data_IF_831924464965
#
_entry.id   IF_831924464965
#
_cell.length_a   1.000
_cell.length_b   1.000
_cell.length_c   1.000
_cell.angle_alpha   90.00
_cell.angle_beta   90.00
_cell.angle_gamma   90.00
#
_symmetry.space_group_name_H-M   'P 1'
#
loop_
_entity.id
_entity.type
_entity.pdbx_description
1 polymer ?
#
# COMPACT_ATOMS: atom_id res chain seq x y z
N UNK A 1 -1.95 -69.90 10.27
CA UNK A 1 -2.08 -68.90 9.63
C UNK A 1 -0.52 -68.25 9.28
N UNK A 2 -0.10 -68.33 8.12
CA UNK A 2 0.92 -67.88 7.07
C UNK A 2 1.23 -66.62 7.36
N UNK A 3 1.94 -65.79 8.17
CA UNK A 3 2.00 -64.44 7.97
C UNK A 3 3.77 -64.60 6.93
N UNK A 4 2.77 -63.69 5.71
CA UNK A 4 4.37 -63.80 4.98
C UNK A 4 4.87 -62.48 5.08
N UNK A 5 6.30 -62.46 5.74
CA UNK A 5 7.50 -61.44 5.93
C UNK A 5 7.81 -61.16 4.80
N UNK A 6 7.16 -59.76 4.41
CA UNK A 6 7.48 -59.14 3.40
C UNK A 6 9.02 -58.78 3.03
N UNK A 7 9.70 -59.58 2.02
CA UNK A 7 11.75 -59.31 2.45
C UNK A 7 11.86 -58.00 2.18
N UNK A 8 12.68 -57.76 3.25
CA UNK A 8 13.40 -56.62 3.65
C UNK A 8 13.97 -55.47 2.50
N UNK A 9 14.45 -56.35 1.77
CA UNK A 9 14.46 -55.08 0.38
C UNK A 9 13.34 -54.95 -0.40
N UNK A 10 12.29 -55.03 -0.28
CA UNK A 10 10.78 -54.91 -0.92
C UNK A 10 10.25 -54.01 0.24
N UNK A 11 10.37 -54.47 1.38
CA UNK A 11 9.99 -53.35 2.52
C UNK A 11 10.97 -52.04 2.64
N UNK A 12 11.98 -52.06 2.40
CA UNK A 12 13.16 -50.56 2.47
C UNK A 12 12.66 -49.79 1.00
N UNK A 13 12.17 -50.50 0.16
CA UNK A 13 12.16 -50.19 -1.16
C UNK A 13 10.74 -49.04 -1.36
N UNK A 14 9.48 -49.56 -0.98
CA UNK A 14 8.31 -49.21 -0.73
C UNK A 14 8.30 -47.85 0.52
N UNK A 15 8.87 -48.00 1.74
CA UNK A 15 9.51 -47.17 2.36
C UNK A 15 9.86 -45.81 2.17
N UNK A 16 11.02 -46.01 1.30
CA UNK A 16 11.67 -45.05 0.17
C UNK A 16 10.89 -44.43 -0.80
N UNK A 17 9.70 -45.42 -1.12
CA UNK A 17 8.90 -44.58 -2.06
C UNK A 17 7.92 -43.46 -1.52
N UNK A 18 7.73 -44.11 -0.23
CA UNK A 18 6.68 -42.97 0.36
C UNK A 18 7.27 -42.14 0.84
N UNK A 19 8.69 -42.33 1.52
CA UNK A 19 9.49 -41.16 1.90
C UNK A 19 9.80 -40.13 0.78
N UNK A 20 9.69 -40.31 -0.28
CA UNK A 20 10.14 -39.65 -1.44
C UNK A 20 8.48 -38.74 -2.17
N UNK A 21 7.43 -39.80 -2.23
CA UNK A 21 6.23 -38.85 -2.57
C UNK A 21 6.25 -37.73 -1.16
N UNK A 22 6.31 -38.45 0.06
CA UNK A 22 5.70 -37.08 1.21
C UNK A 22 6.94 -35.89 0.91
N UNK A 23 7.96 -35.99 0.71
CA UNK A 23 9.05 -34.98 -0.13
C UNK A 23 8.24 -34.20 -0.99
N UNK A 24 7.87 -35.00 -1.97
CA UNK A 24 7.49 -34.10 -3.19
C UNK A 24 6.70 -33.46 -2.26
N UNK A 25 4.96 -33.86 -2.09
CA UNK A 25 3.94 -33.36 -1.93
C UNK A 25 4.87 -31.97 -0.61
N UNK A 26 4.96 -32.55 0.49
CA UNK A 26 5.85 -31.14 1.14
C UNK A 26 6.02 -30.54 0.22
N UNK A 27 7.32 -30.74 -0.92
CA UNK A 27 8.11 -29.08 -1.65
C UNK A 27 6.63 -28.92 -2.45
N UNK A 28 5.74 -29.85 -2.87
CA UNK A 28 4.49 -28.87 -3.45
C UNK A 28 3.68 -28.10 -2.93
N UNK A 29 3.52 -28.32 -1.51
CA UNK A 29 3.06 -27.38 -0.73
C UNK A 29 3.41 -26.40 -0.24
N UNK A 30 4.64 -26.30 -0.32
CA UNK A 30 5.88 -25.38 -0.08
C UNK A 30 5.84 -24.47 -0.91
N UNK A 31 5.06 -24.45 -2.44
CA UNK A 31 5.28 -23.92 -3.57
C UNK A 31 3.83 -22.65 -3.55
N UNK A 32 4.06 -21.58 -3.20
CA UNK A 32 2.76 -20.83 -2.95
C UNK A 32 3.00 -19.92 -4.61
N UNK A 33 1.65 -19.86 -5.34
CA UNK A 33 1.50 -18.86 -6.39
C UNK A 33 0.40 -17.99 -6.49
N UNK A 34 0.62 -16.78 -6.40
CA UNK A 34 -0.44 -15.53 -6.38
C UNK A 34 -0.32 -15.26 -7.74
N UNK A 35 -1.03 -15.81 -7.88
CA UNK A 35 -1.67 -15.57 -10.17
C UNK A 35 -2.09 -14.08 -10.31
N UNK A 36 -1.22 -13.16 -11.35
CA UNK A 36 -1.27 -12.17 -11.83
C UNK A 36 -2.97 -11.81 -11.89
N UNK A 37 -3.01 -10.48 -12.03
CA UNK A 37 -4.47 -9.54 -11.54
C UNK A 37 -4.50 -8.26 -12.38
N UNK A 38 -5.37 -7.94 -12.82
CA UNK A 38 -5.40 -6.52 -13.36
C UNK A 38 -7.10 -5.96 -12.92
N UNK A 39 -6.96 -4.58 -12.79
CA UNK A 39 -7.96 -3.72 -12.96
C UNK A 39 -7.76 -2.31 -13.56
N UNK A 40 -8.74 -1.54 -13.89
CA UNK A 40 -8.94 -0.20 -14.51
C UNK A 40 -9.09 0.92 -13.54
N UNK A 41 -8.49 1.86 -13.19
CA UNK A 41 -8.89 3.28 -12.74
C UNK A 41 -9.99 4.12 -13.51
N UNK A 42 -10.88 4.55 -13.56
CA UNK A 42 -11.47 5.69 -13.98
C UNK A 42 -11.84 6.25 -13.10
N UNK A 43 -11.68 7.83 -13.04
CA UNK A 43 -12.47 9.02 -12.84
C UNK A 43 -13.81 8.99 -12.87
N UNK A 44 -14.35 10.03 -12.47
CA UNK A 44 -15.72 10.16 -12.14
C UNK A 44 -16.75 10.78 -13.58
N UNK A 45 -15.72 11.19 -14.56
CA UNK A 45 -16.57 11.01 -16.10
C UNK A 45 -16.50 9.96 -16.97
N UNK A 46 -15.58 8.92 -15.86
CA UNK A 46 -15.29 7.45 -16.41
C UNK A 46 -13.74 7.62 -17.71
N UNK A 47 -13.61 8.61 -17.83
CA UNK A 47 -11.97 8.80 -18.47
C UNK A 47 -10.68 8.12 -17.32
N UNK A 48 -9.86 7.48 -18.12
CA UNK A 48 -8.74 6.28 -17.57
C UNK A 48 -7.73 7.34 -16.32
N UNK A 49 -7.53 6.60 -15.37
CA UNK A 49 -6.72 7.35 -14.06
C UNK A 49 -5.69 7.10 -13.83
N UNK A 50 -4.45 7.89 -14.10
CA UNK A 50 -3.11 7.31 -13.48
C UNK A 50 -2.92 7.75 -12.54
N UNK A 51 -2.11 6.61 -11.88
CA UNK A 51 -2.17 5.91 -10.68
C UNK A 51 -1.02 4.69 -10.07
N UNK A 52 -0.47 5.48 -8.86
CA UNK A 52 0.59 4.74 -7.94
C UNK A 52 -0.19 3.78 -7.37
N UNK A 53 0.00 2.34 -7.04
CA UNK A 53 -0.20 1.23 -6.47
C UNK A 53 0.37 0.85 -5.54
N UNK A 54 0.39 0.58 -4.14
CA UNK A 54 1.21 0.03 -3.07
C UNK A 54 0.15 -1.19 -3.09
N UNK A 55 1.48 -2.34 -2.92
CA UNK A 55 0.63 -3.84 -2.44
C UNK A 55 1.65 -4.73 -1.65
N UNK A 56 1.15 -5.12 -1.09
CA UNK A 56 1.93 -6.40 -0.30
C UNK A 56 1.55 -7.56 -0.50
N UNK A 57 2.22 -8.91 -0.42
CA UNK A 57 1.43 -10.33 -0.54
C UNK A 57 0.98 -10.33 0.79
N UNK A 58 0.01 -11.20 1.16
CA UNK A 58 -0.25 -11.46 2.40
C UNK A 58 -0.79 -12.98 2.42
N UNK A 59 -0.75 -13.50 3.18
CA UNK A 59 -0.70 -14.72 3.43
C UNK A 59 -1.42 -15.26 5.19
N UNK A 60 -1.91 -16.76 5.34
CA UNK A 60 -2.02 -16.41 6.80
C UNK A 60 -1.52 -18.00 6.96
N UNK A 61 -0.97 -18.49 8.50
CA UNK A 61 -0.26 -19.44 9.31
C UNK A 61 -1.45 -19.82 9.35
N UNK A 62 -1.76 -21.11 9.39
CA UNK A 62 -2.78 -21.83 9.66
C UNK A 62 -1.75 -22.64 11.34
N UNK A 63 -1.92 -21.80 12.38
CA UNK A 63 -1.78 -22.63 14.05
C UNK A 63 -3.09 -23.04 14.59
N UNK A 64 -2.87 -23.81 15.65
CA UNK A 64 -3.87 -25.03 16.30
C UNK A 64 -4.80 -24.30 16.56
N UNK A 65 -4.04 -22.88 17.44
CA UNK A 65 -5.13 -21.76 18.23
C UNK A 65 -5.29 -20.60 17.86
N UNK A 66 -4.83 -19.85 16.65
CA UNK A 66 -4.72 -19.11 16.08
C UNK A 66 -4.45 -18.84 14.70
N UNK A 67 -5.07 -18.14 13.37
CA UNK A 67 -4.34 -17.84 12.40
C UNK A 67 -3.55 -16.77 12.26
N UNK A 68 -2.38 -16.76 11.99
CA UNK A 68 -1.73 -15.52 12.38
C UNK A 68 -1.47 -14.69 10.57
N UNK A 69 -2.01 -13.33 10.42
CA UNK A 69 -1.86 -13.28 8.70
C UNK A 69 -0.03 -12.53 8.92
N UNK A 70 0.44 -13.30 7.63
CA UNK A 70 1.77 -12.41 7.49
C UNK A 70 1.53 -11.89 6.49
N UNK A 71 2.52 -10.78 6.46
CA UNK A 71 2.60 -9.80 5.04
C UNK A 71 4.17 -10.28 4.32
N UNK A 72 4.44 -10.16 3.06
CA UNK A 72 5.70 -10.15 2.63
C UNK A 72 5.70 -8.92 1.87
N UNK A 73 7.24 -8.27 1.60
CA UNK A 73 7.11 -7.47 0.58
C UNK A 73 6.82 -7.52 -0.69
N UNK A 74 5.45 -6.14 -1.18
CA UNK A 74 5.09 -6.12 -2.62
C UNK A 74 6.15 -5.46 -3.15
N UNK A 75 5.38 -4.51 -3.76
CA UNK A 75 5.76 -3.54 -4.40
C UNK A 75 4.72 -1.70 -4.92
N UNK A 76 5.85 -1.18 -5.49
CA UNK A 76 5.02 0.33 -6.13
C UNK A 76 4.92 0.21 -7.05
N UNK A 77 4.07 0.06 -8.22
CA UNK A 77 2.95 -0.04 -9.24
C UNK A 77 2.59 1.22 -9.83
N UNK A 78 2.75 1.51 -11.35
CA UNK A 78 2.28 2.20 -11.90
C UNK A 78 1.18 2.17 -12.73
N UNK A 79 0.26 2.60 -12.62
CA UNK A 79 -0.69 2.29 -13.86
C UNK A 79 -0.40 2.62 -15.11
N UNK A 80 -1.00 2.22 -16.19
CA UNK A 80 -0.77 2.62 -17.58
C UNK A 80 -1.67 4.02 -18.46
N UNK A 81 -1.21 4.64 -18.94
CA UNK A 81 -1.71 5.48 -20.06
C UNK A 81 -3.53 5.18 -20.40
N UNK A 82 -4.05 4.03 -19.60
CA UNK A 82 -5.39 3.49 -20.54
C UNK A 82 -5.86 3.05 -18.41
N UNK A 83 -5.47 3.34 -17.23
CA UNK A 83 -5.29 3.67 -16.05
C UNK A 83 -5.36 2.04 -15.78
N UNK A 84 -4.59 1.31 -16.38
CA UNK A 84 -5.09 -0.70 -16.36
C UNK A 84 -3.30 -0.34 -15.25
N UNK A 85 -3.99 -1.59 -14.05
CA UNK A 85 -2.90 -1.71 -12.98
C UNK A 85 -2.41 -3.27 -13.24
N UNK A 86 -1.44 -3.63 -13.63
CA UNK A 86 -1.01 -5.19 -14.01
C UNK A 86 -0.60 -5.81 -11.97
N UNK A 87 -0.79 -6.06 -11.64
CA UNK A 87 -0.22 -6.92 -10.30
C UNK A 87 0.22 -8.38 -11.13
N UNK A 88 1.88 -8.39 -10.75
CA UNK A 88 2.42 -9.52 -11.20
C UNK A 88 2.37 -10.95 -10.55
N UNK A 89 2.55 -12.28 -11.70
CA UNK A 89 2.61 -13.10 -11.45
C UNK A 89 3.51 -13.46 -9.93
N UNK A 90 3.51 -14.27 -8.93
CA UNK A 90 4.25 -14.56 -7.93
C UNK A 90 4.60 -15.55 -7.23
N UNK A 91 5.66 -16.31 -7.74
CA UNK A 91 6.11 -17.26 -6.79
C UNK A 91 6.71 -17.08 -5.50
N UNK A 92 6.23 -18.29 -4.67
CA UNK A 92 7.06 -18.28 -3.25
C UNK A 92 7.18 -19.41 -2.80
N UNK A 93 8.36 -19.27 -1.93
CA UNK A 93 8.82 -20.36 -1.18
C UNK A 93 8.10 -20.28 0.03
N UNK A 94 7.29 -21.43 0.33
CA UNK A 94 6.09 -21.11 1.74
C UNK A 94 6.53 -22.26 2.59
N UNK A 95 6.22 -22.01 4.29
CA UNK A 95 5.99 -23.15 4.85
C UNK A 95 4.73 -24.29 4.76
N UNK A 96 5.17 -25.68 4.75
CA UNK A 96 4.13 -26.39 4.00
C UNK A 96 2.74 -26.26 5.40
N UNK A 97 1.53 -26.36 5.03
CA UNK A 97 0.33 -26.14 5.75
C UNK A 97 0.14 -23.96 5.65
N UNK A 98 0.72 -23.71 5.19
CA UNK A 98 0.26 -22.31 4.80
C UNK A 98 -0.93 -21.94 3.96
N UNK A 99 -1.97 -20.80 4.21
CA UNK A 99 -2.90 -20.47 3.18
C UNK A 99 -2.40 -20.05 1.94
N UNK A 100 -3.70 -19.71 1.34
CA UNK A 100 -3.01 -19.14 -0.18
C UNK A 100 -2.78 -17.91 -0.09
N UNK A 101 -1.32 -17.63 -0.56
CA UNK A 101 -0.43 -15.77 -0.47
C UNK A 101 -1.52 -15.31 -1.88
N UNK A 102 -2.15 -14.10 -1.65
CA UNK A 102 -2.72 -13.39 -2.12
C UNK A 102 -1.80 -11.72 -2.51
N UNK A 103 -2.09 -11.02 -3.41
CA UNK A 103 -1.63 -9.75 -3.31
C UNK A 103 -3.01 -9.35 -2.62
N UNK A 104 -2.28 -8.24 -1.93
CA UNK A 104 -3.08 -7.24 -0.74
C UNK A 104 -2.96 -5.59 -1.57
N UNK A 105 -3.42 -4.92 -2.12
CA UNK A 105 -3.37 -3.46 -2.27
C UNK A 105 -3.95 -2.73 -1.25
N UNK A 106 -2.46 -2.00 -0.27
CA UNK A 106 -2.58 -1.06 0.66
C UNK A 106 -3.22 0.20 0.16
N UNK A 107 -2.66 1.04 -0.72
CA UNK A 107 -3.17 2.10 -1.04
C UNK A 107 -3.19 2.23 -2.58
N UNK A 108 -3.68 3.28 -3.22
CA UNK A 108 -4.13 3.22 -4.35
C UNK A 108 -4.28 5.06 -4.41
N UNK A 109 -2.96 5.84 -4.94
CA UNK A 109 -2.55 7.06 -5.16
C UNK A 109 -2.92 7.45 -6.56
N UNK A 110 -3.90 8.66 -6.90
CA UNK A 110 -4.56 9.17 -7.65
C UNK A 110 -4.28 10.70 -8.18
N UNK A 111 -2.98 10.96 -8.66
CA UNK A 111 -2.09 12.31 -8.18
C UNK A 111 -3.13 13.20 -8.94
N UNK A 112 -3.50 13.04 -10.13
CA UNK A 112 -4.29 14.23 -10.96
C UNK A 112 -5.85 14.47 -10.16
N UNK A 113 -6.52 13.35 -9.57
CA UNK A 113 -7.66 13.58 -8.96
C UNK A 113 -7.56 13.45 -7.40
N UNK A 114 -6.20 14.35 -6.58
CA UNK A 114 -6.02 14.16 -5.50
C UNK A 114 -6.58 13.29 -4.58
N UNK A 115 -6.57 12.04 -4.82
CA UNK A 115 -6.94 10.88 -4.04
C UNK A 115 -6.83 9.74 -3.82
N UNK A 116 -6.79 9.46 -2.25
CA UNK A 116 -5.89 8.25 -2.13
C UNK A 116 -6.99 7.16 -1.09
N UNK A 117 -6.43 6.05 -1.36
CA UNK A 117 -7.85 4.81 -1.44
C UNK A 117 -7.32 4.05 -0.81
N UNK A 118 -7.64 3.38 0.37
CA UNK A 118 -7.12 2.29 1.66
C UNK A 118 -7.57 1.00 1.68
N UNK A 119 -6.86 -0.06 1.63
CA UNK A 119 -7.45 -1.49 1.47
C UNK A 119 -8.90 -1.39 0.44
N UNK A 120 -8.78 -1.09 -0.98
CA UNK A 120 -9.77 -1.58 -1.58
C UNK A 120 -9.71 -2.21 -2.39
N UNK A 121 -9.95 -3.51 -2.34
CA UNK A 121 -9.80 -4.53 -3.46
C UNK A 121 -11.48 -4.08 -4.22
N UNK A 122 -11.03 -3.84 -6.12
CA UNK A 122 -12.11 -3.71 -6.66
C UNK A 122 -13.23 -5.11 -6.36
N UNK A 123 -14.10 -4.98 -5.94
CA UNK A 123 -15.36 -5.98 -6.46
C UNK A 123 -15.71 -6.36 -7.51
N UNK A 124 -15.73 -7.66 -7.62
CA UNK A 124 -15.95 -8.75 -9.04
C UNK A 124 -16.51 -7.72 -10.20
N UNK A 125 -15.01 -7.36 -10.99
CA UNK A 125 -15.69 -6.11 -12.02
C UNK A 125 -14.35 -5.28 -12.91
N UNK A 126 -13.60 -5.68 -12.44
CA UNK A 126 -12.50 -5.02 -12.80
C UNK A 126 -12.18 -3.47 -12.91
N UNK A 127 -13.21 -2.50 -12.56
CA UNK A 127 -12.72 -1.39 -12.49
C UNK A 127 -13.32 -0.42 -11.19
N UNK A 128 -12.12 -0.08 -11.19
CA UNK A 128 -12.37 0.95 -10.06
C UNK A 128 -12.93 2.32 -10.07
N UNK A 129 -13.50 2.86 -9.42
CA UNK A 129 -14.10 4.39 -9.57
C UNK A 129 -13.23 5.23 -8.43
N UNK A 130 -12.92 6.34 -9.10
CA UNK A 130 -12.10 7.44 -8.13
C UNK A 130 -12.38 8.50 -7.98
N UNK A 131 -12.81 9.06 -6.55
CA UNK A 131 -13.46 9.94 -6.78
C UNK A 131 -12.93 11.23 -6.88
N UNK A 132 -13.09 12.74 -7.14
CA UNK A 132 -12.23 13.76 -7.99
C UNK A 132 -12.13 14.92 -6.66
N UNK A 133 -11.23 15.19 -6.01
CA UNK A 133 -10.94 16.47 -4.83
C UNK A 133 -9.90 16.93 -5.59
N UNK A 134 -10.03 17.60 -6.33
CA UNK A 134 -9.20 18.38 -7.63
C UNK A 134 -9.49 20.08 -6.57
N UNK A 135 -10.70 20.29 -5.85
CA UNK A 135 -11.28 21.25 -5.25
C UNK A 135 -10.78 21.61 -3.92
N UNK A 136 -10.52 20.60 -3.28
CA UNK A 136 -10.41 20.10 -2.04
C UNK A 136 -8.77 20.28 -1.15
N UNK A 137 -8.52 21.24 -0.79
CA UNK A 137 -6.99 21.31 -0.26
C UNK A 137 -6.91 20.70 0.69
N UNK A 138 -7.81 20.21 1.54
CA UNK A 138 -7.52 19.03 2.67
C UNK A 138 -7.17 17.80 2.04
N UNK A 139 -8.06 17.42 0.89
CA UNK A 139 -7.78 15.78 0.35
C UNK A 139 -6.52 15.66 -0.25
N UNK A 140 -5.73 17.75 -0.80
CA UNK A 140 -4.62 17.45 -1.33
C UNK A 140 -3.39 17.24 -0.77
N UNK A 141 -3.59 17.76 0.46
CA UNK A 141 -2.78 17.87 1.96
C UNK A 141 -2.73 15.88 2.63
N UNK A 142 -3.68 15.29 2.80
CA UNK A 142 -3.48 13.99 3.10
C UNK A 142 -3.15 13.56 2.22
N UNK A 143 -3.26 13.65 0.42
CA UNK A 143 -2.76 12.43 -0.75
C UNK A 143 -1.04 13.15 -0.73
N UNK A 144 -0.39 14.25 -0.54
CA UNK A 144 0.74 14.71 -0.55
C UNK A 144 1.18 13.69 1.32
N UNK A 145 1.04 13.67 2.14
CA UNK A 145 1.43 13.16 3.42
C UNK A 145 1.67 11.84 2.77
N UNK A 146 0.46 10.89 2.88
CA UNK A 146 0.86 9.73 2.57
C UNK A 146 1.80 9.46 1.84
N UNK A 147 1.63 10.42 0.19
CA UNK A 147 2.83 9.90 -1.13
C UNK A 147 4.23 10.00 -0.49
N UNK A 148 4.54 11.47 0.72
CA UNK A 148 5.58 11.78 1.21
C UNK A 148 5.95 10.48 2.22
N UNK A 149 5.06 10.07 2.69
CA UNK A 149 5.47 8.98 4.29
C UNK A 149 5.97 7.43 3.09
N UNK A 150 5.07 7.36 2.36
CA UNK A 150 5.30 6.68 1.57
C UNK A 150 7.18 6.44 0.72
N UNK A 151 7.32 7.73 -0.03
CA UNK A 151 8.65 7.75 -0.47
C UNK A 151 9.73 7.92 0.99
N UNK A 152 9.27 8.58 1.81
CA UNK A 152 10.21 8.56 2.80
C UNK A 152 10.73 7.06 3.67
N UNK A 153 9.49 6.23 4.00
CA UNK A 153 9.59 5.40 4.80
C UNK A 153 9.94 4.01 4.23
N UNK A 154 9.00 3.84 2.74
CA UNK A 154 8.93 2.50 2.39
C UNK A 154 10.12 2.81 0.84
N UNK A 155 10.66 3.87 0.59
CA UNK A 155 11.33 3.79 -0.62
C UNK A 155 12.83 4.60 -0.58
N UNK A 156 12.50 5.48 0.47
CA UNK A 156 14.04 6.27 0.55
C UNK A 156 14.83 6.09 1.97
N UNK A 157 14.41 5.89 2.62
CA UNK A 157 15.46 4.93 3.94
C UNK A 157 15.79 3.82 3.98
N UNK A 158 15.78 2.98 3.18
CA UNK A 158 16.28 1.44 3.54
C UNK A 158 15.82 0.93 4.32
N UNK A 159 15.19 1.03 5.27
CA UNK A 159 14.55 0.48 6.82
C UNK A 159 13.51 0.19 6.24
N UNK A 160 12.43 0.51 5.37
CA UNK A 160 11.17 -0.51 5.68
C UNK A 160 11.71 -1.87 4.46
N UNK A 161 11.27 -3.05 5.18
CA UNK A 161 10.73 -4.45 4.36
C UNK A 161 9.85 -4.63 3.67
N UNK A 162 8.85 -3.15 3.80
CA UNK A 162 7.52 -3.53 2.96
C UNK A 162 7.42 -3.36 1.50
N UNK A 163 8.28 -2.88 0.82
CA UNK A 163 7.47 -2.85 -0.61
C UNK A 163 9.43 -2.83 -1.69
N UNK A 164 9.45 -3.67 -2.50
CA UNK A 164 10.33 -3.77 -3.60
C UNK A 164 9.85 -2.31 -4.36
N UNK A 165 10.68 -1.27 -4.78
CA UNK A 165 10.78 -0.59 -5.92
C UNK A 165 11.73 -0.23 -6.51
N UNK A 166 11.50 -0.44 -8.08
CA UNK A 166 12.64 0.19 -8.79
C UNK A 166 13.50 1.34 -8.82
N UNK A 167 14.47 1.79 -8.68
CA UNK A 167 14.80 3.14 -8.99
C UNK A 167 13.84 3.80 -9.58
N UNK A 168 13.90 3.69 -10.98
CA UNK A 168 12.92 4.43 -11.78
C UNK A 168 11.64 4.76 -11.39
N UNK A 169 10.62 3.89 -10.96
CA UNK A 169 9.58 4.24 -10.00
C UNK A 169 9.88 5.11 -9.11
N UNK A 170 10.70 4.65 -7.97
CA UNK A 170 10.92 6.02 -6.82
C UNK A 170 11.52 7.55 -7.26
N UNK A 171 12.35 7.82 -8.32
CA UNK A 171 12.68 8.82 -9.46
C UNK A 171 11.01 9.41 -9.77
N UNK A 172 10.23 8.43 -10.24
CA UNK A 172 9.00 9.08 -10.85
C UNK A 172 7.65 9.69 -9.87
N UNK A 173 7.83 8.62 -8.97
CA UNK A 173 7.08 9.53 -7.28
C UNK A 173 7.60 10.50 -6.95
N UNK A 174 8.58 10.79 -6.62
CA UNK A 174 9.01 11.75 -5.84
C UNK A 174 9.12 12.89 -6.83
N UNK A 175 9.16 12.87 -8.41
CA UNK A 175 8.70 13.76 -9.08
C UNK A 175 7.37 14.15 -9.32
N UNK A 176 6.11 13.22 -9.19
CA UNK A 176 5.19 13.41 -8.78
C UNK A 176 4.65 14.03 -7.46
N UNK A 177 5.19 14.06 -6.25
CA UNK A 177 4.93 14.51 -5.38
C UNK A 177 5.45 16.03 -5.17
N UNK A 178 7.03 16.45 -6.07
CA UNK A 178 7.29 17.56 -6.06
C UNK A 178 6.40 18.81 -6.69
N UNK A 179 5.94 18.32 -8.28
CA UNK A 179 5.10 18.62 -8.74
C UNK A 179 3.64 19.34 -8.20
N UNK A 180 2.99 18.18 -7.54
CA UNK A 180 1.84 18.04 -6.97
C UNK A 180 1.87 19.15 -6.01
N UNK A 181 2.75 19.02 -4.82
CA UNK A 181 3.19 20.27 -3.82
C UNK A 181 2.91 21.63 -4.55
N UNK A 182 4.23 21.40 -5.76
CA UNK A 182 4.26 23.04 -6.31
C UNK A 182 2.79 23.67 -6.65
N UNK A 183 2.37 22.18 -7.55
CA UNK A 183 1.15 23.10 -8.04
C UNK A 183 -0.60 23.54 -6.70
N UNK A 184 0.10 22.52 -5.62
CA UNK A 184 -0.86 23.11 -4.55
C UNK A 184 -0.39 24.34 -4.41
N UNK A 185 0.82 24.88 -3.94
CA UNK A 185 0.81 26.32 -3.67
C UNK A 185 0.26 27.33 -4.61
N UNK A 186 0.28 26.94 -5.93
CA UNK A 186 0.14 27.99 -6.87
C UNK A 186 -1.56 27.97 -6.77
N UNK A 187 -2.22 26.37 -6.62
CA UNK A 187 -3.85 27.29 -6.56
C UNK A 187 -4.17 27.63 -5.03
N UNK A 188 -3.41 26.93 -3.66
CA UNK A 188 -4.26 27.49 -2.76
C UNK A 188 -3.54 27.97 -1.76
N UNK A 189 -2.23 28.47 -1.95
CA UNK A 189 -1.46 29.04 -0.81
C UNK A 189 -2.30 30.57 0.19
N UNK A 190 -2.95 31.26 -1.05
CA UNK A 190 -4.12 32.12 -0.17
C UNK A 190 -5.07 31.95 0.47
N UNK A 191 -5.33 30.36 0.41
CA UNK A 191 -6.85 29.55 0.46
C UNK A 191 -6.78 29.70 2.22
N UNK A 192 -7.99 30.05 3.01
CA UNK A 192 -7.80 29.70 3.97
C UNK A 192 -8.32 28.39 4.86
N UNK A 193 -7.29 28.08 5.53
CA UNK A 193 -7.71 27.13 6.35
C UNK A 193 -8.71 27.23 7.18
N UNK A 194 -9.48 26.33 7.50
CA UNK A 194 -10.63 25.66 7.80
C UNK A 194 -10.35 24.74 9.41
N UNK A 195 -10.36 25.20 10.39
CA UNK A 195 -10.56 23.71 11.34
C UNK A 195 -10.95 22.83 10.60
N UNK A 196 -10.90 21.35 11.50
CA UNK A 196 -12.02 20.71 10.27
C UNK A 196 -13.40 20.30 11.03
N UNK A 197 -13.93 20.28 10.68
CA UNK A 197 -15.40 19.97 11.19
C UNK A 197 -15.86 18.60 11.68
N UNK A 198 -14.96 17.82 11.53
CA UNK A 198 -15.12 16.20 11.87
C UNK A 198 -13.69 16.00 12.70
N UNK A 199 -13.47 15.46 14.01
CA UNK A 199 -12.43 14.71 14.40
C UNK A 199 -11.88 13.50 13.75
N UNK A 200 -11.07 13.26 12.70
CA UNK A 200 -10.33 12.27 12.22
C UNK A 200 -10.53 11.14 12.86
N UNK A 201 -11.36 9.64 12.27
CA UNK A 201 -11.75 8.80 12.87
C UNK A 201 -10.82 7.98 13.22
N UNK A 202 -9.00 8.10 13.46
CA UNK A 202 -8.40 7.22 13.92
C UNK A 202 -8.16 7.78 15.68
N UNK A 203 -8.93 9.31 15.58
CA UNK A 203 -8.79 9.99 17.33
C UNK A 203 -9.81 9.42 17.69
N UNK A 204 -9.28 7.95 18.95
CA UNK A 204 -10.48 8.06 19.93
C UNK A 204 -10.06 8.60 20.99
N UNK A 205 -10.90 9.99 21.27
CA UNK A 205 -11.16 10.32 22.40
C UNK A 205 -11.95 10.11 23.48
N UNK A 206 -11.01 9.96 25.15
CA UNK A 206 -11.76 9.10 26.03
C UNK A 206 -13.03 10.27 26.74
N UNK A 207 -13.02 11.48 26.09
CA UNK A 207 -13.88 12.57 27.27
C UNK A 207 -14.38 13.55 26.33
N UNK A 208 -15.09 14.23 26.34
CA UNK A 208 -15.45 15.05 25.66
C UNK A 208 -14.74 16.53 26.05
N UNK A 209 -13.61 16.47 27.29
CA UNK A 209 -12.88 17.82 27.50
C UNK A 209 -11.69 17.24 26.58
N UNK A 210 -11.09 16.53 25.96
CA UNK A 210 -10.09 15.22 25.22
C UNK A 210 -10.30 16.33 24.00
N UNK A 211 -11.96 16.10 23.56
CA UNK A 211 -12.73 16.34 22.12
C UNK A 211 -12.09 18.12 21.66
N UNK A 212 -12.69 18.72 23.05
CA UNK A 212 -12.45 20.41 23.30
C UNK A 212 -11.45 20.86 23.20
N UNK A 213 -10.02 20.14 24.17
CA UNK A 213 -8.89 20.35 23.71
C UNK A 213 -7.93 19.89 22.43
N UNK A 214 -8.60 19.25 21.71
CA UNK A 214 -8.38 19.13 20.45
C UNK A 214 -8.79 20.34 19.25
N UNK A 215 -9.73 20.64 19.58
CA UNK A 215 -10.21 21.63 18.90
C UNK A 215 -10.07 22.97 19.29
N UNK A 216 -9.71 23.59 20.38
CA UNK A 216 -8.85 24.66 20.83
C UNK A 216 -7.52 24.43 19.97
N UNK A 217 -6.98 23.00 20.26
CA UNK A 217 -5.39 23.17 19.58
C UNK A 217 -5.81 23.42 18.20
N UNK A 218 -6.55 23.04 17.41
CA UNK A 218 -6.53 23.34 15.98
C UNK A 218 -7.01 24.61 15.56
N UNK A 219 -7.50 25.28 16.35
CA UNK A 219 -8.08 26.81 15.99
C UNK A 219 -7.10 27.58 16.67
N UNK A 220 -5.83 27.08 17.39
CA UNK A 220 -4.89 27.58 17.79
C UNK A 220 -3.90 27.91 16.52
N UNK A 221 -3.68 26.60 16.03
CA UNK A 221 -2.98 26.26 14.75
C UNK A 221 -3.04 26.91 13.57
N UNK A 222 -4.41 27.06 13.65
CA UNK A 222 -5.07 27.54 12.33
C UNK A 222 -4.70 29.19 12.15
N UNK A 223 -4.91 29.69 13.95
CA UNK A 223 -4.82 31.26 13.75
C UNK A 223 -3.11 31.53 13.77
N UNK A 224 -2.44 30.45 13.63
CA UNK A 224 -0.67 30.87 13.45
C UNK A 224 -0.29 30.64 12.15
N UNK A 225 -1.25 29.82 11.14
CA UNK A 225 -1.03 29.77 9.93
C UNK A 225 -2.46 29.65 9.10
N UNK A 226 -2.99 30.88 9.09
CA UNK A 226 -4.19 30.76 8.75
C UNK A 226 -4.69 30.82 7.24
N UNK A 227 -3.22 30.36 6.41
CA UNK A 227 -3.35 30.30 4.72
C UNK A 227 -2.83 28.48 4.68
N UNK A 228 -3.49 27.61 3.55
CA UNK A 228 -2.40 26.54 3.61
C UNK A 228 -1.17 27.17 2.38
N UNK A 229 -0.47 27.72 2.02
CA UNK A 229 0.78 28.34 1.80
C UNK A 229 1.33 28.30 3.03
N UNK A 230 1.48 29.23 4.20
CA UNK A 230 1.76 29.30 5.41
C UNK A 230 2.20 27.77 5.81
N UNK A 231 1.18 26.93 5.94
CA UNK A 231 1.48 25.85 7.00
C UNK A 231 2.08 25.09 5.77
N UNK A 232 2.37 24.53 4.92
CA UNK A 232 2.77 24.15 3.75
C UNK A 232 4.18 24.19 3.67
N UNK A 233 4.47 25.86 3.46
CA UNK A 233 5.99 26.44 3.50
C UNK A 233 6.48 25.79 4.65
N UNK A 234 6.15 25.18 5.91
CA UNK A 234 6.46 24.86 7.23
C UNK A 234 6.75 23.57 6.94
N UNK A 235 5.70 22.88 6.78
CA UNK A 235 5.65 21.54 7.01
C UNK A 235 6.34 20.70 5.87
N UNK A 236 6.44 20.89 4.85
CA UNK A 236 6.58 20.50 3.35
C UNK A 236 8.05 21.29 2.93
N UNK A 237 8.56 22.34 2.79
CA UNK A 237 9.45 22.29 1.88
C UNK A 237 10.84 22.01 2.22
N UNK A 238 10.84 21.69 3.55
CA UNK A 238 12.13 20.64 3.94
C UNK A 238 12.42 19.46 3.41
N UNK A 239 11.46 19.04 4.09
CA UNK A 239 11.01 17.38 2.83
C UNK A 239 10.82 17.46 1.48
N UNK A 240 10.73 18.51 0.83
CA UNK A 240 10.55 18.44 -0.31
C UNK A 240 11.77 18.60 -0.83
N UNK A 241 12.51 19.85 -0.36
CA UNK A 241 13.93 19.97 -1.21
C UNK A 241 15.41 18.36 -0.53
N UNK A 242 14.44 17.49 0.30
CA UNK A 242 15.34 16.34 1.21
C UNK A 242 15.05 15.50 -0.38
N UNK A 243 13.66 15.03 -1.00
CA UNK A 243 13.31 14.45 -1.82
C UNK A 243 13.79 15.11 -3.13
N UNK A 244 13.82 16.29 -3.49
CA UNK A 244 14.82 16.15 -4.79
C UNK A 244 16.00 16.48 -4.85
N UNK A 245 17.06 16.87 -3.50
CA UNK A 245 18.93 15.97 -3.64
C UNK A 245 18.70 14.72 -3.54
N UNK A 246 17.50 14.25 -2.68
CA UNK A 246 17.99 12.65 -2.72
C UNK A 246 17.57 11.73 -3.92
N UNK A 247 16.71 12.10 -4.95
CA UNK A 247 16.42 11.84 -6.42
C UNK A 247 17.28 12.25 -7.81
N UNK A 248 17.84 13.52 -7.14
CA UNK A 248 18.28 14.49 -7.61
C UNK A 248 17.27 15.34 -9.19
N UNK A 249 16.54 15.57 -8.28
CA UNK A 249 15.12 16.42 -8.99
C UNK A 249 15.55 18.01 -9.79
#
# INVERSE_FOLDING_TARGET
MNRRVMPMKRFVRVMAGILLLLAMMLLASSVGVVMPWSFRLVGPDGAPAVAWVAFVHEGRHVHFAASLNWRRPGGILKSDASGVVHLPLVIYLKPPLDDRVRHKIQTIFVPALHATLHEHMPADGSIMRVPDHTSDPVAWDHTLEELHSLLAYDVGFGESEHYAVAPETAVALARTVVRDYRAFLRIHADTRRKIPEEIPGHFQFASDQDRAEWREQMRLEVEREPTWGAYLGRRYASRIAELEEMFGL
#
